data_IF_444389181554
#
_entry.id   IF_444389181554
#
_cell.length_a   1.000
_cell.length_b   1.000
_cell.length_c   1.000
_cell.angle_alpha   90.00
_cell.angle_beta   90.00
_cell.angle_gamma   90.00
#
_symmetry.space_group_name_H-M   'P 1'
#
loop_
_entity.id
_entity.type
_entity.pdbx_description
1 polymer ?
#
# COMPACT_ATOMS: atom_id res chain seq x y z
N UNK A 1 3.05 -2.03 32.90
CA UNK A 1 3.74 -2.70 31.53
C UNK A 1 3.23 -3.16 30.49
N UNK A 2 1.93 -3.84 30.62
CA UNK A 2 1.07 -4.61 30.14
C UNK A 2 0.32 -3.26 28.98
N UNK A 3 0.01 -1.92 29.64
CA UNK A 3 -0.67 -0.92 29.04
C UNK A 3 -0.20 -0.29 27.34
N UNK A 4 1.92 -0.04 27.87
CA UNK A 4 2.68 0.28 26.86
C UNK A 4 2.87 -0.53 25.52
N UNK A 5 2.82 -2.52 26.05
CA UNK A 5 2.81 -2.83 25.26
C UNK A 5 1.66 -3.13 24.31
N UNK A 6 0.41 -2.82 25.00
CA UNK A 6 -0.66 -3.29 24.34
C UNK A 6 -1.07 -2.11 23.31
N UNK A 7 -0.58 -0.96 23.87
CA UNK A 7 -0.57 0.35 22.82
C UNK A 7 0.38 0.08 21.79
N UNK A 8 1.26 -0.72 21.80
CA UNK A 8 2.87 -0.96 20.95
C UNK A 8 1.96 -2.04 19.61
N UNK A 9 1.52 -2.85 20.62
CA UNK A 9 0.84 -3.72 19.34
C UNK A 9 -0.08 -4.00 18.87
N UNK A 10 -0.80 -2.84 19.04
CA UNK A 10 -2.17 -1.90 18.33
C UNK A 10 -1.67 -1.34 17.24
N UNK A 11 -0.51 -0.38 17.29
CA UNK A 11 -0.05 0.68 16.37
C UNK A 11 0.95 -0.26 15.38
N UNK A 12 1.40 -1.35 15.68
CA UNK A 12 2.29 -2.11 14.65
C UNK A 12 1.47 -2.50 13.80
N UNK A 13 0.26 -3.38 14.61
CA UNK A 13 -0.96 -3.93 13.80
C UNK A 13 -1.51 -3.19 12.54
N UNK A 14 -1.77 -2.18 12.80
CA UNK A 14 -2.70 -0.91 12.41
C UNK A 14 -1.53 -0.50 11.06
N UNK A 15 -0.11 0.09 11.33
CA UNK A 15 1.25 0.47 10.58
C UNK A 15 0.90 -0.84 9.04
N UNK A 16 1.05 -2.16 9.72
CA UNK A 16 1.27 -3.38 8.75
C UNK A 16 -0.47 -3.56 8.02
N UNK A 17 -1.60 -3.41 8.35
CA UNK A 17 -2.74 -3.27 7.68
C UNK A 17 -3.07 -2.40 7.05
N UNK A 18 -2.54 -1.00 6.94
CA UNK A 18 -2.40 -0.01 6.38
C UNK A 18 -1.69 -0.27 4.99
N UNK A 19 -0.45 -0.84 5.30
CA UNK A 19 1.09 -0.89 4.14
C UNK A 19 0.02 -2.02 3.08
N UNK A 20 -0.58 -3.55 3.41
CA UNK A 20 -1.27 -3.92 2.32
C UNK A 20 -2.52 -3.40 2.14
N UNK A 21 -2.95 -2.87 2.71
CA UNK A 21 -4.48 -2.39 2.61
C UNK A 21 -4.54 -1.31 1.23
N UNK A 22 -3.19 -0.67 0.98
CA UNK A 22 -2.36 0.50 0.44
C UNK A 22 -2.28 -0.52 -0.89
N UNK A 23 -1.43 -1.44 -0.79
CA UNK A 23 -1.12 -2.15 -2.13
C UNK A 23 -1.97 -2.65 -2.96
N UNK A 24 -3.33 -3.50 -1.95
CA UNK A 24 -4.70 -4.18 -2.49
C UNK A 24 -4.82 -3.02 -3.25
N UNK A 25 -5.14 -1.51 -2.55
CA UNK A 25 -6.11 -0.79 -3.15
C UNK A 25 -5.29 -0.06 -4.52
N UNK A 26 -4.00 -0.08 -4.67
CA UNK A 26 -3.46 0.56 -5.78
C UNK A 26 -3.39 -0.94 -6.93
N UNK A 27 -3.43 -2.21 -6.67
CA UNK A 27 -4.07 -3.22 -8.00
C UNK A 27 -5.53 -3.37 -8.33
N UNK A 28 -6.32 -2.68 -7.22
CA UNK A 28 -7.64 -1.99 -7.61
C UNK A 28 -7.72 -1.27 -8.59
N UNK A 29 -6.91 -0.07 -8.68
CA UNK A 29 -6.75 0.78 -9.42
C UNK A 29 -6.07 0.40 -10.95
N UNK A 30 -5.21 -0.36 -11.01
CA UNK A 30 -4.85 -0.95 -12.28
C UNK A 30 -6.17 -1.65 -13.23
N UNK A 31 -6.98 -2.33 -11.77
CA UNK A 31 -7.69 -3.72 -13.08
C UNK A 31 -8.74 -2.70 -13.44
N UNK A 32 -9.09 -1.33 -12.29
CA UNK A 32 -10.24 -0.43 -12.96
C UNK A 32 -9.90 0.52 -14.27
N UNK A 33 -8.70 0.80 -14.27
CA UNK A 33 -7.77 1.37 -15.68
C UNK A 33 -8.27 0.30 -17.02
N UNK A 34 -7.50 -0.75 -16.39
CA UNK A 34 -7.96 -2.30 -17.67
C UNK A 34 -9.28 -2.15 -17.89
N UNK A 35 -10.53 -2.24 -17.03
CA UNK A 35 -11.74 -2.24 -17.43
C UNK A 35 -12.08 -0.70 -18.59
N UNK A 36 -11.97 0.24 -17.98
CA UNK A 36 -11.91 1.33 -19.10
C UNK A 36 -11.20 0.98 -20.40
N UNK A 37 -10.07 0.65 -20.46
CA UNK A 37 -9.39 0.82 -21.60
C UNK A 37 -10.54 -0.25 -22.41
N UNK A 38 -10.78 -1.09 -21.84
CA UNK A 38 -11.44 -2.26 -22.84
C UNK A 38 -12.68 -1.91 -23.24
N UNK A 39 -13.46 -0.96 -22.46
CA UNK A 39 -14.60 -0.38 -22.38
C UNK A 39 -14.31 0.67 -23.66
N UNK A 40 -13.46 1.14 -24.05
CA UNK A 40 -13.17 2.34 -25.09
C UNK A 40 -12.99 1.73 -26.21
N UNK A 41 -12.65 0.68 -26.14
CA UNK A 41 -12.24 -0.65 -26.98
C UNK A 41 -13.63 -1.12 -27.51
N UNK A 42 -14.55 -1.56 -27.29
CA UNK A 42 -15.80 -2.37 -27.42
C UNK A 42 -16.88 -0.84 -27.75
N UNK A 43 -16.62 0.59 -27.51
CA UNK A 43 -17.81 1.54 -28.14
C UNK A 43 -17.09 2.24 -29.50
N UNK A 44 -15.72 1.92 -29.34
CA UNK A 44 -15.00 2.55 -30.57
C UNK A 44 -15.00 1.35 -32.30
N UNK A 45 -15.53 0.31 -31.82
CA UNK A 45 -14.93 -0.97 -32.85
C UNK A 45 -13.80 -1.24 -33.16
N UNK A 46 -12.53 -0.58 -32.22
CA UNK A 46 -11.35 -0.31 -32.57
C UNK A 46 -10.76 0.97 -31.66
N UNK A 47 -9.95 0.65 -31.21
CA UNK A 47 -9.19 1.78 -30.43
C UNK A 47 -7.80 2.32 -30.75
N UNK A 48 -7.60 3.53 -31.24
CA UNK A 48 -6.50 4.24 -31.23
C UNK A 48 -5.27 3.49 -30.21
N UNK A 49 -4.42 3.03 -30.49
CA UNK A 49 -2.96 3.29 -29.64
C UNK A 49 -2.60 4.28 -28.55
N UNK A 50 -2.96 5.54 -29.30
CA UNK A 50 -2.76 6.56 -27.88
C UNK A 50 -4.10 6.81 -26.88
N UNK A 51 -5.35 6.46 -27.24
CA UNK A 51 -6.14 6.13 -26.35
C UNK A 51 -6.10 5.59 -25.24
N UNK A 52 -5.51 4.26 -25.76
CA UNK A 52 -5.56 3.18 -24.78
C UNK A 52 -4.75 3.15 -23.99
N UNK A 53 -2.85 3.86 -24.61
CA UNK A 53 -1.57 4.03 -23.63
C UNK A 53 -2.49 4.98 -22.91
N UNK A 54 -2.90 6.19 -22.87
CA UNK A 54 -3.55 6.97 -21.71
C UNK A 54 -4.04 6.18 -20.78
N UNK A 55 -5.51 5.71 -21.03
CA UNK A 55 -6.23 4.80 -20.13
C UNK A 55 -5.76 3.92 -18.93
N UNK A 56 -4.67 3.41 -19.89
CA UNK A 56 -3.45 2.19 -18.92
C UNK A 56 -2.91 2.95 -18.23
N UNK A 57 -1.84 4.19 -18.81
CA UNK A 57 -0.78 4.58 -17.69
C UNK A 57 -1.58 5.65 -16.74
N UNK A 58 -2.57 5.93 -16.86
CA UNK A 58 -3.62 6.16 -15.47
C UNK A 58 -3.30 5.46 -14.11
N UNK A 59 -3.93 4.13 -14.78
CA UNK A 59 -3.88 2.74 -13.98
C UNK A 59 -2.63 2.25 -13.18
N UNK A 60 -1.59 2.59 -14.07
CA UNK A 60 -0.07 2.43 -13.44
C UNK A 60 0.37 3.64 -12.41
N UNK A 61 -0.27 4.98 -12.58
CA UNK A 61 -0.23 5.79 -11.16
C UNK A 61 -0.22 6.02 -9.99
N UNK A 62 -1.55 4.63 -9.90
CA UNK A 62 -2.28 4.74 -8.85
C UNK A 62 -1.27 3.23 -8.25
N UNK A 63 -1.36 2.72 -8.73
CA UNK A 63 -0.39 1.52 -8.48
C UNK A 63 1.03 2.30 -7.62
N UNK A 64 1.65 3.17 -8.07
CA UNK A 64 2.72 3.88 -7.84
C UNK A 64 2.53 4.85 -6.60
N UNK A 65 1.19 5.54 -6.60
CA UNK A 65 0.47 6.04 -5.22
C UNK A 65 0.73 4.81 -4.27
N UNK A 66 0.09 3.63 -4.27
CA UNK A 66 -0.01 2.71 -3.39
C UNK A 66 0.96 1.89 -2.57
N UNK A 67 2.17 2.16 -3.68
CA UNK A 67 3.43 1.40 -3.22
C UNK A 67 4.31 2.55 -2.43
N UNK A 68 3.93 4.20 -2.57
CA UNK A 68 4.85 5.13 -1.92
C UNK A 68 3.76 4.85 -0.31
N UNK A 69 2.29 4.69 -0.09
CA UNK A 69 2.02 4.58 1.19
C UNK A 69 2.16 3.52 1.77
N UNK A 70 2.72 2.45 1.21
CA UNK A 70 3.10 1.00 1.20
C UNK A 70 4.62 1.06 1.89
N UNK A 71 5.56 1.89 1.43
CA UNK A 71 6.88 1.78 1.77
C UNK A 71 6.79 2.67 3.09
N UNK A 72 5.87 3.60 2.94
CA UNK A 72 5.98 4.38 4.01
C UNK A 72 5.32 4.01 5.17
N UNK A 73 4.39 3.15 5.35
CA UNK A 73 3.51 2.71 6.71
C UNK A 73 4.66 1.51 7.08
N UNK A 74 5.77 0.68 5.47
CA UNK A 74 6.48 -0.41 6.51
C UNK A 74 7.26 0.12 7.12
N UNK A 75 8.05 1.40 6.77
CA UNK A 75 9.24 2.01 7.25
C UNK A 75 9.01 2.69 8.55
N UNK A 76 7.50 2.78 8.96
CA UNK A 76 7.43 3.08 10.44
C UNK A 76 7.12 1.83 11.09
N UNK A 77 6.36 0.88 10.23
CA UNK A 77 6.39 -0.48 11.51
C UNK A 77 7.52 -1.27 11.61
N UNK A 78 8.40 -0.65 10.81
CA UNK A 78 9.95 -1.18 11.30
C UNK A 78 10.31 -0.21 12.10
N UNK A 79 10.80 0.63 12.21
CA UNK A 79 11.53 1.94 13.57
C UNK A 79 10.82 1.86 14.88
N UNK A 80 9.07 1.64 14.36
CA UNK A 80 8.42 1.11 16.26
C UNK A 80 8.96 -0.61 16.29
N UNK A 81 9.11 -1.78 15.52
CA UNK A 81 9.46 -2.78 15.88
C UNK A 81 10.62 -2.55 16.61
N UNK A 82 12.23 -2.21 16.09
CA UNK A 82 13.42 -1.67 16.33
C UNK A 82 13.38 -0.98 18.09
N UNK A 83 12.39 -0.08 18.06
CA UNK A 83 12.28 0.53 19.13
C UNK A 83 11.76 -0.23 20.51
N UNK A 84 10.75 -0.80 20.11
CA UNK A 84 10.32 -2.32 21.24
C UNK A 84 11.06 -3.34 21.45
N UNK A 85 11.71 -3.50 20.58
CA UNK A 85 13.07 -4.64 21.04
C UNK A 85 14.07 -3.86 21.50
N UNK A 86 14.56 -2.75 21.22
CA UNK A 86 15.52 -2.33 22.04
C UNK A 86 14.42 -1.59 23.60
N UNK A 87 13.58 -1.27 23.88
CA UNK A 87 12.98 -0.83 25.35
C UNK A 87 12.98 -2.16 25.95
N UNK A 88 12.41 -3.43 25.72
CA UNK A 88 12.49 -4.82 26.22
C UNK A 88 13.95 -5.14 26.69
N UNK A 89 15.36 -5.19 25.86
CA UNK A 89 16.76 -5.27 26.10
C UNK A 89 16.84 -4.35 26.99
N UNK A 90 16.44 -2.77 27.40
CA UNK A 90 16.25 -2.40 28.48
C UNK A 90 16.01 -2.61 30.10
N UNK A 91 14.80 -3.47 29.97
CA UNK A 91 13.90 -3.83 31.05
C UNK A 91 14.17 -5.01 31.57
N UNK A 92 14.96 -6.20 30.20
CA UNK A 92 15.64 -7.09 31.07
C UNK A 92 17.41 -7.33 31.17
N UNK A 93 17.88 -6.42 31.54
CA UNK A 93 19.20 -7.14 31.40
C UNK A 93 19.27 -8.43 32.33
N UNK A 94 20.26 -9.08 30.88
CA UNK A 94 20.70 -10.37 31.78
C UNK A 94 21.24 -10.71 33.10
#
# INVERSE_FOLDING_TARGET
>A
MTEKAATFKKVMVGAYCAAVACVVLGLLGTVAGIVRAFKTLEQAGGADPAELAGSIGGAQLTTLGGWIIGFISLAVGIVFHIRYARERSLENPA
#
